data_IF_502357478646
#
_entry.id   IF_502357478646
#
_cell.length_a   1.000
_cell.length_b   1.000
_cell.length_c   1.000
_cell.angle_alpha   90.00
_cell.angle_beta   90.00
_cell.angle_gamma   90.00
#
_symmetry.space_group_name_H-M   'P 1'
#
loop_
_entity.id
_entity.type
_entity.pdbx_description
1 polymer ?
#
# COMPACT_ATOMS: atom_id res chain seq x y z
N UNK A 1 -21.32 -6.79 -7.05
CA UNK A 1 -21.90 -6.63 -8.33
C UNK A 1 -23.28 -6.23 -7.95
N UNK A 2 -23.84 -4.84 -8.38
CA UNK A 2 -25.07 -4.73 -8.77
C UNK A 2 -25.57 -5.20 -10.20
N UNK A 3 -26.90 -5.62 -10.16
CA UNK A 3 -27.72 -5.95 -11.17
C UNK A 3 -28.08 -4.80 -11.74
N UNK A 4 -27.30 -4.40 -12.86
CA UNK A 4 -27.68 -3.45 -14.23
C UNK A 4 -28.55 -3.77 -14.84
N UNK A 5 -29.55 -3.18 -15.27
CA UNK A 5 -30.86 -3.76 -15.86
C UNK A 5 -30.56 -3.83 -16.89
N UNK A 6 -31.54 -5.00 -17.95
CA UNK A 6 -31.42 -5.81 -18.99
C UNK A 6 -31.44 -3.86 -20.21
N UNK A 7 -32.00 -3.08 -20.02
CA UNK A 7 -32.50 -1.83 -21.07
C UNK A 7 -30.90 -1.48 -20.85
N UNK A 8 -29.58 -0.85 -20.37
CA UNK A 8 -28.48 -0.23 -20.27
C UNK A 8 -27.60 -0.88 -21.07
N UNK A 9 -27.89 -2.01 -21.47
CA UNK A 9 -26.57 -3.15 -22.62
C UNK A 9 -26.86 -2.38 -23.75
N UNK A 10 -28.40 -2.19 -23.68
CA UNK A 10 -28.87 -2.50 -25.58
C UNK A 10 -28.11 -0.93 -26.31
N UNK A 11 -28.17 0.14 -25.20
CA UNK A 11 -27.62 1.16 -25.74
C UNK A 11 -26.27 1.54 -25.70
N UNK A 12 -25.76 0.90 -24.84
CA UNK A 12 -23.66 0.69 -25.30
C UNK A 12 -23.56 -0.26 -26.11
N UNK A 13 -24.50 -1.15 -26.15
CA UNK A 13 -24.10 -1.94 -27.65
C UNK A 13 -24.24 -0.82 -29.08
N UNK A 14 -25.44 -0.20 -29.04
CA UNK A 14 -25.62 0.28 -29.95
C UNK A 14 -24.54 1.40 -30.22
N UNK A 15 -24.27 2.04 -29.59
CA UNK A 15 -22.95 3.06 -29.46
C UNK A 15 -21.19 2.17 -30.09
N UNK A 16 -21.36 1.30 -29.32
CA UNK A 16 -19.82 0.37 -29.67
C UNK A 16 -20.27 0.09 -31.04
N UNK A 17 -20.89 -0.66 -31.62
CA UNK A 17 -21.24 -0.84 -32.81
C UNK A 17 -21.16 0.02 -34.18
N UNK A 18 -21.70 1.32 -33.99
CA UNK A 18 -22.21 2.17 -34.49
C UNK A 18 -20.29 3.10 -34.65
N UNK A 19 -19.72 3.15 -33.60
CA UNK A 19 -18.40 3.55 -33.25
C UNK A 19 -17.20 2.40 -34.13
N UNK A 20 -17.68 0.93 -34.47
CA UNK A 20 -17.00 0.57 -35.20
C UNK A 20 -16.85 0.74 -36.47
N UNK A 21 -18.18 0.71 -36.92
CA UNK A 21 -18.51 1.16 -38.34
C UNK A 21 -17.89 2.28 -38.78
N UNK A 22 -17.35 2.89 -38.03
CA UNK A 22 -16.59 4.53 -38.75
C UNK A 22 -17.08 5.87 -38.44
N UNK A 23 -18.38 5.56 -38.14
CA UNK A 23 -19.44 6.87 -37.51
C UNK A 23 -18.36 7.62 -36.54
N UNK A 24 -18.60 9.27 -36.92
CA UNK A 24 -17.69 9.68 -35.85
C UNK A 24 -18.33 10.53 -34.65
N UNK A 25 -18.18 10.86 -33.70
CA UNK A 25 -18.75 10.91 -32.30
C UNK A 25 -19.79 12.06 -32.10
N UNK A 26 -19.69 13.25 -33.13
CA UNK A 26 -20.92 14.30 -32.53
C UNK A 26 -21.88 13.75 -33.98
N UNK A 27 -21.50 13.24 -34.76
CA UNK A 27 -22.61 12.56 -35.44
C UNK A 27 -23.72 11.44 -35.02
N UNK A 28 -23.01 10.56 -33.90
CA UNK A 28 -23.71 9.45 -33.02
C UNK A 28 -24.66 10.33 -32.20
N UNK A 29 -23.23 11.14 -31.43
CA UNK A 29 -24.08 12.05 -30.59
C UNK A 29 -25.59 12.73 -31.07
N UNK A 30 -25.68 13.28 -31.78
CA UNK A 30 -26.87 14.03 -32.40
C UNK A 30 -27.82 12.57 -33.08
N UNK A 31 -27.53 11.55 -33.31
CA UNK A 31 -28.25 10.49 -34.08
C UNK A 31 -29.03 10.12 -32.56
N UNK A 32 -28.26 9.84 -31.61
CA UNK A 32 -28.77 9.28 -29.67
C UNK A 32 -29.36 10.30 -29.29
N UNK A 33 -29.45 11.69 -29.54
CA UNK A 33 -30.56 12.64 -28.81
C UNK A 33 -29.58 13.23 -27.82
N UNK A 34 -28.03 13.18 -27.58
CA UNK A 34 -27.20 13.90 -26.88
C UNK A 34 -27.54 15.30 -27.16
N UNK A 35 -27.00 15.99 -26.24
CA UNK A 35 -26.95 17.15 -26.39
C UNK A 35 -25.51 17.37 -26.46
N UNK A 36 -24.84 16.80 -26.76
CA UNK A 36 -23.15 17.04 -27.43
C UNK A 36 -22.09 15.47 -27.02
N UNK A 37 -21.43 15.25 -27.52
CA UNK A 37 -20.41 13.84 -27.38
C UNK A 37 -20.00 13.88 -26.04
N UNK A 38 -19.85 15.06 -25.41
CA UNK A 38 -19.63 15.00 -23.98
C UNK A 38 -20.57 14.00 -22.94
N UNK A 39 -21.91 14.87 -23.65
CA UNK A 39 -22.81 13.98 -22.52
C UNK A 39 -22.54 12.71 -22.49
N UNK A 40 -22.92 11.91 -24.05
CA UNK A 40 -22.29 10.36 -24.40
C UNK A 40 -21.30 10.28 -23.81
N UNK A 41 -20.44 10.48 -23.56
CA UNK A 41 -18.69 10.35 -23.30
C UNK A 41 -19.31 10.04 -21.77
N UNK A 42 -19.42 10.81 -20.63
CA UNK A 42 -20.34 11.23 -19.72
C UNK A 42 -21.02 9.79 -18.89
N UNK A 43 -21.96 9.38 -20.24
CA UNK A 43 -22.95 8.03 -20.04
C UNK A 43 -22.08 6.79 -19.90
N UNK A 44 -20.89 6.73 -20.69
CA UNK A 44 -20.32 5.55 -21.17
C UNK A 44 -18.99 5.27 -19.92
N UNK A 45 -18.73 6.53 -19.02
CA UNK A 45 -17.42 6.79 -18.58
C UNK A 45 -18.68 6.42 -17.07
N UNK A 46 -19.58 6.78 -16.81
CA UNK A 46 -20.54 6.14 -15.43
C UNK A 46 -20.73 4.42 -16.00
N UNK A 47 -20.70 4.11 -17.15
CA UNK A 47 -21.11 2.35 -16.98
C UNK A 47 -19.49 2.05 -17.14
N UNK A 48 -18.50 2.49 -17.11
CA UNK A 48 -16.77 2.19 -16.70
C UNK A 48 -16.25 1.66 -18.47
N UNK A 49 -17.22 2.48 -19.22
CA UNK A 49 -16.31 2.97 -20.20
C UNK A 49 -15.44 4.27 -20.63
N UNK A 50 -13.96 4.01 -21.33
CA UNK A 50 -13.52 5.13 -21.50
C UNK A 50 -13.08 4.98 -22.56
N UNK A 51 -13.60 6.19 -23.22
CA UNK A 51 -12.77 6.57 -25.68
C UNK A 51 -11.58 6.35 -25.04
N UNK A 52 -10.91 5.37 -26.07
CA UNK A 52 -9.49 5.40 -26.97
C UNK A 52 -9.49 5.53 -28.31
N UNK A 53 -8.85 7.03 -28.21
CA UNK A 53 -8.56 7.92 -29.19
C UNK A 53 -7.56 6.94 -30.45
N UNK A 54 -6.37 5.93 -29.95
CA UNK A 54 -6.52 5.06 -31.02
C UNK A 54 -7.23 4.06 -31.87
N UNK A 55 -8.17 3.48 -31.11
CA UNK A 55 -8.91 2.61 -31.81
C UNK A 55 -10.41 3.18 -32.00
N UNK A 56 -10.61 4.48 -31.81
CA UNK A 56 -11.76 5.31 -31.94
C UNK A 56 -13.29 4.74 -31.59
N UNK A 57 -12.83 3.90 -30.09
CA UNK A 57 -13.96 3.24 -29.73
C UNK A 57 -13.95 3.44 -28.02
N UNK A 58 -14.94 2.97 -27.16
CA UNK A 58 -14.67 3.02 -25.88
C UNK A 58 -14.10 1.42 -25.52
N UNK A 59 -13.66 1.33 -24.53
CA UNK A 59 -12.83 0.18 -23.69
C UNK A 59 -13.20 0.49 -22.71
N UNK A 60 -13.35 -0.77 -22.22
CA UNK A 60 -13.95 -0.96 -20.72
C UNK A 60 -12.59 -0.54 -19.84
N UNK A 61 -13.08 0.24 -18.64
CA UNK A 61 -11.86 0.69 -17.69
C UNK A 61 -12.35 -0.62 -16.68
N UNK A 62 -11.34 -1.44 -16.10
CA UNK A 62 -10.72 -2.09 -15.42
C UNK A 62 -10.57 -0.94 -14.23
N UNK A 63 -11.44 -1.14 -13.47
CA UNK A 63 -11.24 -0.83 -12.13
C UNK A 63 -9.88 -1.25 -11.80
N UNK A 64 -8.49 -0.50 -11.84
CA UNK A 64 -7.12 -1.12 -11.36
C UNK A 64 -7.31 -0.96 -10.01
N UNK A 65 -7.52 -1.71 -9.50
CA UNK A 65 -7.35 -2.34 -7.72
C UNK A 65 -6.16 -1.77 -7.43
N UNK A 66 -6.21 -0.60 -6.84
CA UNK A 66 -4.64 -0.14 -6.18
C UNK A 66 -4.36 -0.70 -5.03
N UNK A 67 -3.95 -2.40 -5.59
CA UNK A 67 -3.09 -2.70 -5.00
C UNK A 67 -1.74 -1.63 -4.15
N UNK A 68 -2.07 -1.26 -3.06
CA UNK A 68 -0.80 -0.50 -2.85
C UNK A 68 0.51 -1.02 -2.88
N UNK A 69 1.21 -0.63 -4.31
CA UNK A 69 2.50 -0.57 -4.80
C UNK A 69 3.29 0.08 -4.05
N UNK A 70 3.80 -0.93 -2.85
CA UNK A 70 4.83 -0.68 -2.03
C UNK A 70 6.08 -0.13 -2.75
N UNK A 71 6.21 1.06 -2.34
CA UNK A 71 7.41 1.86 -3.77
C UNK A 71 8.68 1.56 -2.76
N UNK A 72 8.74 0.30 -2.18
CA UNK A 72 9.88 0.60 -1.30
C UNK A 72 11.13 -0.05 -2.65
N UNK A 73 11.92 0.01 -1.91
CA UNK A 73 13.41 -0.62 -2.54
C UNK A 73 13.20 -1.84 -2.90
N UNK A 74 13.04 -2.78 -1.79
CA UNK A 74 12.21 -4.81 -1.62
C UNK A 74 11.32 -4.78 -2.91
N UNK A 75 10.50 -3.86 -2.97
CA UNK A 75 9.59 -3.65 -4.37
C UNK A 75 9.79 -3.65 -5.92
N UNK A 76 10.65 -2.41 -5.80
CA UNK A 76 11.92 -2.47 -7.14
C UNK A 76 12.68 -3.42 -7.43
N UNK A 77 13.39 -3.93 -6.49
CA UNK A 77 14.31 -5.35 -6.91
C UNK A 77 13.00 -6.36 -7.02
N UNK A 78 11.91 -6.62 -6.73
CA UNK A 78 10.97 -7.72 -6.97
C UNK A 78 10.34 -7.72 -8.87
N UNK A 79 10.20 -6.27 -9.16
CA UNK A 79 9.61 -6.07 -10.20
C UNK A 79 10.95 -6.05 -11.42
N UNK A 80 12.51 -5.46 -11.14
CA UNK A 80 12.92 -5.68 -11.51
C UNK A 80 13.52 -6.98 -11.93
N UNK A 81 13.86 -7.84 -11.16
CA UNK A 81 13.41 -9.24 -11.76
C UNK A 81 12.44 -10.00 -12.35
N UNK A 82 11.24 -9.43 -11.93
CA UNK A 82 10.04 -10.46 -12.94
C UNK A 82 10.48 -9.56 -14.25
N UNK A 83 11.24 -8.75 -14.71
CA UNK A 83 11.19 -8.23 -15.83
C UNK A 83 12.79 -8.83 -16.67
N UNK A 84 13.90 -8.84 -15.60
CA UNK A 84 15.08 -9.13 -16.21
C UNK A 84 15.31 -10.65 -15.45
N UNK A 85 14.75 -11.62 -15.69
CA UNK A 85 14.93 -12.80 -15.22
C UNK A 85 16.50 -13.35 -15.08
N UNK A 86 17.00 -13.21 -16.53
CA UNK A 86 18.18 -13.83 -16.37
C UNK A 86 19.37 -13.30 -16.16
N UNK A 87 19.42 -11.94 -15.57
CA UNK A 87 20.77 -11.09 -14.97
C UNK A 87 20.14 -10.53 -13.73
N UNK A 88 20.59 -11.71 -12.43
CA UNK A 88 20.53 -11.12 -11.49
C UNK A 88 21.44 -10.28 -10.96
N UNK A 89 22.73 -10.14 -10.94
CA UNK A 89 24.09 -8.94 -10.92
C UNK A 89 23.86 -8.04 -11.12
N UNK A 90 22.78 -7.66 -12.52
CA UNK A 90 22.56 -6.32 -13.55
C UNK A 90 21.58 -5.59 -12.37
N UNK A 91 20.31 -6.09 -11.56
CA UNK A 91 19.51 -5.87 -10.35
C UNK A 91 20.55 -5.25 -9.84
N UNK A 92 20.95 -6.02 -9.14
CA UNK A 92 22.34 -5.77 -7.87
C UNK A 92 22.77 -4.29 -8.23
N UNK A 93 23.51 -4.17 -9.23
CA UNK A 93 24.14 -3.07 -10.11
C UNK A 93 23.30 -1.07 -10.22
N UNK A 94 22.25 -1.87 -10.52
CA UNK A 94 21.17 -1.00 -10.66
C UNK A 94 20.31 -0.26 -9.45
N UNK A 95 20.33 -1.23 -8.46
CA UNK A 95 19.74 -0.78 -7.02
C UNK A 95 20.69 -0.39 -6.13
N UNK A 96 22.07 -0.52 -6.29
CA UNK A 96 23.19 0.11 -5.85
C UNK A 96 23.69 -1.10 -4.28
N UNK A 97 23.27 -2.43 -4.85
CA UNK A 97 24.08 -3.32 -3.63
C UNK A 97 25.74 -3.59 -4.57
N UNK A 98 26.28 -3.62 -4.08
CA UNK A 98 27.77 -4.55 -3.91
C UNK A 98 27.07 -5.63 -4.85
N UNK A 99 27.05 -6.65 -4.29
CA UNK A 99 26.73 -8.40 -4.02
C UNK A 99 25.51 -9.14 -3.85
N UNK A 100 24.89 -9.90 -4.73
CA UNK A 100 23.70 -10.76 -4.95
C UNK A 100 23.60 -11.08 -3.25
N UNK A 101 24.33 -11.16 -2.55
CA UNK A 101 24.40 -11.27 -1.03
C UNK A 101 24.00 -10.34 -0.30
N UNK A 102 24.69 -9.26 -0.71
CA UNK A 102 24.23 -8.17 0.10
C UNK A 102 22.46 -7.83 0.14
N UNK A 103 22.25 -8.11 -1.20
CA UNK A 103 20.90 -7.54 -1.85
C UNK A 103 20.05 -8.96 -1.18
N UNK A 104 20.18 -10.03 -1.16
CA UNK A 104 19.93 -11.11 -0.38
C UNK A 104 19.43 -10.81 1.39
N UNK A 105 20.65 -10.68 1.57
CA UNK A 105 20.30 -10.32 3.31
C UNK A 105 19.27 -9.24 3.30
N UNK A 106 19.56 -8.19 2.92
CA UNK A 106 18.37 -7.00 2.57
C UNK A 106 16.40 -7.45 2.19
N UNK A 107 17.03 -8.18 1.53
CA UNK A 107 15.67 -8.54 1.57
C UNK A 107 15.28 -9.64 2.42
N UNK A 108 16.11 -10.66 3.08
CA UNK A 108 15.66 -11.48 4.20
C UNK A 108 14.99 -10.35 5.47
N UNK A 109 16.21 -8.90 5.53
CA UNK A 109 15.54 -8.26 6.56
C UNK A 109 14.18 -7.66 6.73
N UNK A 110 13.64 -7.12 5.10
CA UNK A 110 12.35 -7.02 4.57
C UNK A 110 11.23 -8.28 4.74
N UNK A 111 11.75 -9.49 5.42
CA UNK A 111 10.48 -10.26 5.29
C UNK A 111 10.22 -11.47 3.77
N UNK A 112 11.12 -11.05 3.00
CA UNK A 112 11.64 -11.70 1.37
C UNK A 112 12.76 -12.81 1.12
N UNK A 113 12.05 -14.07 0.84
CA UNK A 113 12.79 -15.03 0.32
C UNK A 113 12.91 -15.26 -0.89
N UNK A 114 14.00 -15.79 -1.29
CA UNK A 114 14.53 -16.07 -2.73
C UNK A 114 13.86 -17.55 -3.24
N UNK A 115 12.56 -17.13 -4.24
CA UNK A 115 12.59 -18.73 -5.17
C UNK A 115 13.18 -19.08 -6.05
N UNK A 116 13.63 -20.22 -5.98
CA UNK A 116 14.58 -20.63 -6.65
C UNK A 116 13.81 -20.85 -8.09
N UNK A 117 12.51 -21.04 -8.15
CA UNK A 117 12.15 -21.69 -9.81
C UNK A 117 11.76 -20.51 -10.03
N UNK A 118 11.22 -19.46 -9.64
CA UNK A 118 10.82 -18.01 -10.45
C UNK A 118 12.12 -16.79 -10.39
N UNK A 119 12.86 -17.45 -10.09
CA UNK A 119 14.57 -16.34 -9.78
C UNK A 119 14.21 -15.43 -8.93
N UNK A 120 12.91 -15.35 -8.33
CA UNK A 120 12.68 -13.92 -7.69
C UNK A 120 12.23 -14.03 -6.13
N UNK A 121 11.97 -12.95 -5.18
CA UNK A 121 11.78 -12.95 -3.97
C UNK A 121 10.28 -12.93 -4.13
N UNK A 122 9.92 -13.89 -2.78
CA UNK A 122 8.78 -13.58 -2.61
C UNK A 122 8.65 -13.48 -1.14
N UNK A 123 7.17 -13.55 -0.85
CA UNK A 123 7.06 -12.39 0.92
C UNK A 123 6.61 -13.41 1.48
N UNK A 124 7.66 -13.84 2.52
CA UNK A 124 7.28 -15.21 3.79
C UNK A 124 6.13 -14.54 4.15
N UNK A 125 5.21 -15.32 4.29
CA UNK A 125 4.18 -15.13 5.35
C UNK A 125 4.70 -15.57 7.14
N UNK A 126 5.68 -16.17 7.15
CA UNK A 126 5.64 -16.95 8.47
C UNK A 126 6.93 -15.67 8.91
N UNK A 127 7.48 -14.69 8.44
CA UNK A 127 8.52 -13.41 9.05
C UNK A 127 7.72 -12.34 9.17
N UNK A 128 6.36 -12.12 8.84
CA UNK A 128 5.61 -10.84 8.94
C UNK A 128 4.55 -10.84 10.13
N UNK A 129 4.86 -11.79 11.22
CA UNK A 129 4.68 -12.10 12.52
C UNK A 129 5.71 -10.97 13.69
N UNK A 130 5.20 -10.49 14.06
CA UNK A 130 6.76 -9.69 15.03
C UNK A 130 6.87 -10.98 16.32
N UNK A 131 6.27 -12.04 16.07
CA UNK A 131 6.03 -12.81 17.70
C UNK A 131 7.52 -13.80 17.22
N UNK A 132 8.38 -14.55 16.22
CA UNK A 132 9.00 -15.48 16.08
C UNK A 132 10.54 -15.05 15.66
N UNK A 133 10.81 -14.99 16.91
CA UNK A 133 12.49 -14.52 16.96
C UNK A 133 13.33 -15.66 18.17
N UNK A 134 13.48 -16.56 17.42
CA UNK A 134 13.88 -17.50 18.45
C UNK A 134 13.76 -19.00 17.55
N UNK A 135 15.17 -18.69 17.22
CA UNK A 135 16.59 -20.14 17.36
C UNK A 135 15.88 -21.59 16.41
N UNK A 136 16.75 -21.82 15.38
CA UNK A 136 15.83 -23.09 14.68
C UNK A 136 17.05 -24.35 15.46
N UNK A 137 15.87 -25.30 15.88
CA UNK A 137 16.24 -27.01 15.04
C UNK A 137 15.18 -27.72 14.87
N UNK A 138 15.11 -28.35 14.02
CA UNK A 138 14.39 -28.86 13.27
C UNK A 138 13.84 -30.34 13.70
N UNK A 139 12.82 -31.04 14.29
CA UNK A 139 12.33 -32.27 14.25
C UNK A 139 11.11 -32.61 13.79
N UNK A 140 11.50 -34.02 13.06
CA UNK A 140 10.11 -34.09 12.55
C UNK A 140 8.54 -34.92 12.41
N UNK A 141 7.77 -34.78 12.19
CA UNK A 141 6.44 -36.18 12.31
C UNK A 141 5.69 -35.03 13.17
N UNK A 142 4.20 -34.64 12.50
CA UNK A 142 3.14 -35.74 13.06
C UNK A 142 2.18 -35.23 12.47
N UNK A 143 1.67 -35.95 11.31
CA UNK A 143 0.08 -35.20 11.09
C UNK A 143 -1.21 -35.49 11.86
N UNK A 144 -1.51 -34.69 12.67
CA UNK A 144 -3.07 -35.05 12.82
C UNK A 144 -4.08 -33.75 12.33
N UNK A 145 -4.92 -34.89 11.46
CA UNK A 145 -6.07 -34.54 11.21
C UNK A 145 -6.90 -33.82 11.92
N UNK A 146 -7.42 -32.80 12.40
CA UNK A 146 -8.59 -32.37 13.15
C UNK A 146 -9.64 -32.57 12.50
N UNK A 147 -10.93 -33.48 12.37
CA UNK A 147 -11.78 -33.27 12.20
C UNK A 147 -13.05 -32.67 11.92
N UNK A 148 -13.63 -32.13 10.93
CA UNK A 148 -14.77 -30.74 11.43
C UNK A 148 -15.78 -31.05 11.88
N UNK A 149 -15.97 -31.24 12.81
CA UNK A 149 -17.23 -31.32 13.42
C UNK A 149 -18.04 -30.64 13.93
N UNK A 150 -19.52 -30.28 13.92
CA UNK A 150 -20.07 -29.29 14.72
C UNK A 150 -19.36 -27.63 14.82
N UNK A 151 -20.66 -27.11 13.77
CA UNK A 151 -20.82 -25.78 14.10
C UNK A 151 -20.79 -25.04 15.40
N UNK A 152 -20.51 -24.67 16.46
CA UNK A 152 -20.70 -24.20 17.44
C UNK A 152 -21.93 -22.33 16.79
N UNK A 153 -23.09 -22.71 17.32
CA UNK A 153 -23.75 -21.56 17.40
C UNK A 153 -22.67 -20.60 18.33
N UNK A 154 -21.98 -19.67 16.99
CA UNK A 154 -21.31 -18.13 17.78
C UNK A 154 -22.08 -17.60 18.61
N UNK A 155 -22.58 -17.99 19.97
CA UNK A 155 -23.35 -17.14 20.51
C UNK A 155 -22.11 -15.74 21.15
N UNK A 156 -22.20 -14.60 20.81
CA UNK A 156 -22.11 -13.38 20.85
C UNK A 156 -22.02 -12.88 22.56
N UNK A 157 -22.84 -13.36 22.84
CA UNK A 157 -22.79 -13.19 24.84
C UNK A 157 -21.22 -13.07 25.53
N UNK A 158 -20.80 -13.92 25.24
CA UNK A 158 -19.13 -14.25 26.25
C UNK A 158 -18.26 -12.98 25.81
N UNK A 159 -18.36 -12.47 24.34
CA UNK A 159 -17.83 -10.74 24.03
C UNK A 159 -18.28 -9.91 24.38
N UNK A 160 -19.45 -9.72 24.91
CA UNK A 160 -20.30 -8.47 25.51
C UNK A 160 -19.43 -7.61 25.88
N UNK A 161 -18.16 -8.18 27.22
CA UNK A 161 -17.72 -7.44 28.35
C UNK A 161 -16.50 -7.06 27.50
N UNK A 162 -15.88 -7.74 26.36
CA UNK A 162 -14.76 -7.58 25.66
C UNK A 162 -15.16 -6.08 24.33
N UNK A 163 -16.39 -6.21 23.85
CA UNK A 163 -17.03 -5.47 23.12
C UNK A 163 -17.24 -4.26 23.55
N UNK A 164 -17.59 -4.29 24.61
CA UNK A 164 -17.77 -2.64 25.97
C UNK A 164 -16.70 -2.51 26.34
N UNK A 165 -14.98 -3.10 26.37
CA UNK A 165 -13.86 -2.69 26.59
C UNK A 165 -13.50 -2.34 25.40
N UNK A 166 -13.58 -2.34 24.54
CA UNK A 166 -13.04 -2.35 22.87
C UNK A 166 -13.84 -0.64 22.21
N UNK A 167 -15.15 -0.95 22.88
CA UNK A 167 -15.76 0.80 22.54
C UNK A 167 -15.43 1.91 23.83
N UNK A 168 -15.11 1.34 24.74
CA UNK A 168 -14.67 2.51 26.06
C UNK A 168 -13.22 2.61 25.21
N UNK A 169 -12.51 2.44 24.90
CA UNK A 169 -11.32 3.05 24.36
C UNK A 169 -11.23 3.05 22.80
N UNK A 170 -12.40 3.13 22.31
CA UNK A 170 -12.75 4.08 20.52
C UNK A 170 -11.42 4.97 20.16
N UNK A 171 -11.56 5.58 20.66
CA UNK A 171 -10.24 7.15 20.63
C UNK A 171 -9.12 6.28 20.32
N UNK A 172 -8.49 5.50 21.46
CA UNK A 172 -6.74 5.13 21.47
C UNK A 172 -6.99 4.23 20.29
N UNK A 173 -8.28 3.28 20.32
CA UNK A 173 -7.95 2.27 19.01
C UNK A 173 -7.75 2.63 17.99
N UNK A 174 -8.47 3.94 17.38
CA UNK A 174 -8.61 4.74 16.34
C UNK A 174 -7.09 5.11 16.14
N UNK A 175 -6.75 5.65 17.05
CA UNK A 175 -5.62 6.14 16.85
C UNK A 175 -4.15 5.20 16.74
N UNK A 176 -4.11 4.23 17.41
CA UNK A 176 -3.46 2.86 16.46
C UNK A 176 -3.45 2.28 15.81
N UNK A 177 -4.60 1.53 15.07
CA UNK A 177 -5.17 1.50 14.02
C UNK A 177 -4.90 2.55 12.82
N UNK A 178 -5.19 4.07 12.45
CA UNK A 178 -4.74 4.23 11.85
C UNK A 178 -3.65 4.23 11.75
N UNK A 179 -3.08 3.80 10.66
CA UNK A 179 -1.33 4.22 10.79
C UNK A 179 -0.92 5.71 10.25
N UNK A 180 -0.36 6.05 11.62
CA UNK A 180 0.48 7.54 11.44
C UNK A 180 0.29 7.80 9.99
N UNK A 181 -0.58 8.85 9.50
CA UNK A 181 -0.13 9.26 7.75
C UNK A 181 -1.56 9.01 7.20
N UNK A 182 -2.86 9.36 6.92
CA UNK A 182 -3.08 9.33 5.98
C UNK A 182 -2.50 10.14 4.89
N UNK A 183 -2.35 8.40 3.94
CA UNK A 183 -1.19 9.43 2.89
C UNK A 183 0.27 8.92 3.07
N UNK A 184 1.31 8.27 2.07
CA UNK A 184 2.52 7.96 2.32
C UNK A 184 3.57 8.77 3.10
N UNK A 185 3.14 10.07 2.87
CA UNK A 185 4.25 11.22 3.76
C UNK A 185 4.28 11.13 5.11
N UNK A 186 5.56 10.94 5.76
CA UNK A 186 5.80 11.61 6.90
C UNK A 186 5.16 13.09 7.21
N UNK A 187 4.70 13.25 8.44
CA UNK A 187 4.62 14.96 9.09
C UNK A 187 5.59 15.56 8.57
N UNK A 188 5.64 16.76 8.18
CA UNK A 188 6.98 17.80 8.33
C UNK A 188 6.85 18.60 9.34
N UNK A 189 6.94 18.95 10.88
CA UNK A 189 6.59 19.96 11.55
C UNK A 189 7.46 21.30 11.44
N UNK A 190 6.46 22.48 10.92
CA UNK A 190 7.68 23.46 11.24
C UNK A 190 7.67 24.13 12.66
N UNK A 191 8.77 23.78 13.21
CA UNK A 191 9.10 24.35 14.58
C UNK A 191 9.46 25.60 14.07
N UNK A 192 9.12 27.07 14.76
CA UNK A 192 9.31 28.67 14.86
C UNK A 192 10.93 28.21 16.15
N UNK A 193 11.96 28.34 15.54
CA UNK A 193 13.09 28.74 16.49
C UNK A 193 14.18 28.55 16.28
N UNK A 194 15.63 28.87 16.22
CA UNK A 194 16.95 28.66 16.26
C UNK A 194 17.17 27.72 16.01
N UNK A 195 17.93 27.01 15.17
CA UNK A 195 18.51 25.33 15.34
C UNK A 195 19.44 25.58 16.03
N UNK A 196 19.47 24.40 17.13
CA UNK A 196 20.31 24.18 18.03
C UNK A 196 20.99 23.14 17.72
N UNK A 197 22.59 22.46 17.78
CA UNK A 197 23.21 21.18 17.27
C UNK A 197 23.47 20.72 18.54
N UNK A 198 22.72 19.60 18.77
CA UNK A 198 23.00 18.76 19.89
C UNK A 198 23.90 17.34 19.20
N UNK A 199 25.03 16.66 19.97
CA UNK A 199 25.64 15.38 19.48
C UNK A 199 24.59 14.69 20.21
N UNK A 200 24.57 13.26 19.83
CA UNK A 200 23.46 12.06 20.51
C UNK A 200 24.45 11.05 19.95
N UNK A 201 25.19 10.23 20.66
CA UNK A 201 25.69 8.60 20.66
C UNK A 201 24.24 7.86 20.05
N UNK A 202 24.34 7.10 19.20
CA UNK A 202 24.06 6.02 18.94
C UNK A 202 24.63 4.47 18.14
N UNK A 203 23.81 3.65 18.82
CA UNK A 203 24.29 1.92 17.90
C UNK A 203 24.44 2.34 16.92
N UNK A 204 25.29 1.95 15.97
CA UNK A 204 25.43 1.36 14.24
C UNK A 204 24.68 1.37 13.57
N UNK A 205 23.72 0.00 14.08
CA UNK A 205 22.37 -0.35 13.19
C UNK A 205 21.38 0.65 13.10
N UNK A 206 21.26 1.18 13.97
CA UNK A 206 20.17 2.39 14.05
C UNK A 206 20.61 3.81 13.21
N UNK A 207 21.84 3.88 13.45
CA UNK A 207 22.23 4.81 12.57
C UNK A 207 22.14 4.86 11.23
N UNK A 208 22.56 3.13 10.23
CA UNK A 208 22.42 2.85 8.77
C UNK A 208 21.04 3.15 8.63
N UNK A 209 20.48 2.45 9.90
CA UNK A 209 18.51 2.49 9.23
C UNK A 209 18.03 3.78 9.05
N UNK A 210 17.85 4.98 10.19
CA UNK A 210 17.69 6.07 9.66
C UNK A 210 18.46 6.81 8.73
N UNK A 211 19.79 6.15 7.92
CA UNK A 211 20.74 7.06 6.88
C UNK A 211 19.67 6.18 6.00
N UNK A 212 19.14 5.26 5.82
CA UNK A 212 18.43 4.58 5.07
C UNK A 212 17.16 4.73 4.84
N UNK A 213 16.63 4.79 5.92
CA UNK A 213 15.15 5.48 5.85
C UNK A 213 15.07 7.12 5.49
N UNK A 214 15.91 7.68 5.62
CA UNK A 214 16.05 9.12 4.76
C UNK A 214 16.06 9.05 3.43
N UNK A 215 16.88 8.79 2.96
CA UNK A 215 17.17 8.50 1.59
C UNK A 215 15.96 7.86 0.48
N UNK A 216 15.35 6.77 1.63
CA UNK A 216 13.88 5.87 0.90
C UNK A 216 12.93 7.00 0.71
N UNK A 217 12.63 7.85 1.62
CA UNK A 217 11.71 9.02 1.70
C UNK A 217 11.85 10.31 1.45
N UNK A 218 13.34 10.47 0.89
CA UNK A 218 13.57 11.90 0.17
C UNK A 218 13.69 12.75 1.17
N UNK A 219 13.85 12.64 2.74
CA UNK A 219 13.53 13.99 3.42
C UNK A 219 14.90 13.24 4.77
N UNK A 220 15.19 14.60 5.25
CA UNK A 220 16.67 15.06 5.83
C UNK A 220 16.05 13.89 7.13
N UNK A 221 18.11 13.42 7.74
CA UNK A 221 17.59 13.34 8.79
C UNK A 221 17.16 14.00 10.05
N UNK A 222 17.35 14.95 9.90
CA UNK A 222 16.63 16.25 11.01
C UNK A 222 15.48 15.85 11.29
N UNK A 223 14.58 15.75 9.82
CA UNK A 223 12.83 16.11 10.10
C UNK A 223 13.04 14.50 10.47
N UNK A 224 13.70 13.44 10.43
CA UNK A 224 13.19 12.05 10.86
C UNK A 224 13.35 11.82 12.85
N UNK A 225 14.44 12.29 12.66
CA UNK A 225 14.22 12.87 14.43
C UNK A 225 12.96 13.95 15.10
N UNK A 226 12.68 14.96 14.15
CA UNK A 226 12.28 16.10 14.83
C UNK A 226 10.63 15.15 15.41
N UNK A 227 10.32 14.51 14.00
CA UNK A 227 9.27 13.69 14.68
C UNK A 227 9.05 13.08 14.89
N UNK A 228 10.25 12.25 15.00
CA UNK A 228 10.03 10.98 16.19
C UNK A 228 9.87 11.56 17.94
N UNK A 229 10.63 12.65 17.95
CA UNK A 229 10.83 13.31 19.18
C UNK A 229 9.73 13.95 19.69
N UNK A 230 8.53 14.87 18.45
CA UNK A 230 7.68 15.12 18.55
C UNK A 230 6.36 13.70 19.45
N UNK A 231 6.17 13.01 18.61
CA UNK A 231 5.97 11.94 18.96
C UNK A 231 6.34 10.91 20.28
N UNK A 232 7.37 10.96 20.12
CA UNK A 232 7.95 10.81 21.51
C UNK A 232 7.02 11.58 22.58
N UNK A 233 7.38 12.59 22.50
CA UNK A 233 7.17 13.76 23.73
C UNK A 233 5.42 13.65 23.94
N UNK A 234 4.85 13.69 22.45
CA UNK A 234 3.14 13.27 23.21
C UNK A 234 2.88 12.11 23.64
N UNK A 235 3.53 11.11 23.37
CA UNK A 235 3.68 9.38 23.95
C UNK A 235 3.95 9.70 26.16
N UNK A 236 5.19 10.68 26.47
CA UNK A 236 4.98 10.26 27.37
C UNK A 236 4.87 11.72 28.38
N UNK A 237 3.88 12.39 27.99
CA UNK A 237 3.21 13.26 28.79
C UNK A 237 3.49 15.14 28.15
N UNK A 238 4.13 15.18 27.68
CA UNK A 238 4.48 16.13 27.07
C UNK A 238 3.32 16.99 25.79
N UNK A 239 2.27 16.29 25.57
CA UNK A 239 1.22 16.88 24.81
C UNK A 239 1.27 17.86 24.97
N UNK A 240 0.55 18.94 26.04
CA UNK A 240 0.43 20.38 26.31
C UNK A 240 1.33 21.24 25.35
N UNK A 241 2.74 21.00 25.59
CA UNK A 241 3.91 21.67 25.38
C UNK A 241 3.95 21.29 23.73
N UNK A 242 3.88 20.10 23.23
CA UNK A 242 3.79 19.72 22.16
C UNK A 242 2.82 20.44 21.02
N UNK A 243 1.33 20.41 21.74
CA UNK A 243 0.29 21.11 21.20
C UNK A 243 0.65 22.59 20.72
N UNK A 244 1.53 23.04 21.92
CA UNK A 244 1.56 25.10 22.21
C UNK A 244 2.85 25.03 20.99
N UNK A 245 3.90 24.05 20.99
CA UNK A 245 4.79 24.61 20.25
C UNK A 245 4.37 24.38 18.34
N UNK A 246 3.47 23.40 18.38
CA UNK A 246 3.19 23.07 17.08
C UNK A 246 1.96 24.57 16.68
N UNK A 247 1.51 25.22 17.34
CA UNK A 247 0.79 26.33 17.32
C UNK A 247 -0.80 25.40 17.02
N UNK A 248 -1.09 24.09 16.98
CA UNK A 248 -2.48 23.23 16.40
C UNK A 248 -3.19 23.97 17.52
N UNK A 249 -4.31 24.67 16.76
CA UNK A 249 -5.25 25.55 17.83
C UNK A 249 -6.44 24.95 17.42
#
# INVERSE_FOLDING_TARGET
MEVVSPEEDERIHVVLTKLASGMDRDALAKELNYASYKSMDMYMRRKGYRFDTRSKNYIPQLEEVSVAIDTSKASRIVQLLANMPDDPLLVCSKTGFRDMQEMGQYMKTKGYKWNTEKSNYEKDPQLNDPKHRSDVLPTEDAQEIIEMSSQPELSIAPYLPLLKMLKHNEERLTELLIPYGKGCSIPRYTIEGLAQTKTVQMIHTLSTMVTDFAKEKNISQRDVFEVALIDFFRKYGYEKEVAQLLKIR
#
